data_IF_651730816561
#
_entry.id   IF_651730816561
#
_cell.length_a   1.000
_cell.length_b   1.000
_cell.length_c   1.000
_cell.angle_alpha   90.00
_cell.angle_beta   90.00
_cell.angle_gamma   90.00
#
_symmetry.space_group_name_H-M   'P 1'
#
loop_
_entity.id
_entity.type
_entity.pdbx_description
1 polymer ?
#
# COMPACT_ATOMS: atom_id res chain seq x y z
N UNK A 1 -2.96 -17.26 -2.07
CA UNK A 1 -4.02 -16.51 -1.14
C UNK A 1 -3.75 -15.56 -1.41
N UNK A 2 -4.63 -14.66 -1.05
CA UNK A 2 -4.38 -12.68 -1.54
C UNK A 2 -3.80 -11.99 0.36
N UNK A 3 -4.83 -12.69 1.36
CA UNK A 3 -4.49 -12.71 2.98
C UNK A 3 -3.35 -13.03 3.07
N UNK A 4 -2.61 -13.84 2.75
CA UNK A 4 -1.31 -14.52 2.56
C UNK A 4 -0.08 -13.49 2.12
N UNK A 5 -0.29 -12.93 1.18
CA UNK A 5 0.68 -12.05 0.69
C UNK A 5 0.61 -11.04 1.22
N UNK A 6 -0.80 -10.46 1.69
CA UNK A 6 -0.60 -9.87 2.51
C UNK A 6 0.12 -9.82 3.51
N UNK A 7 0.33 -10.86 4.25
CA UNK A 7 0.84 -11.26 5.26
C UNK A 7 2.72 -11.42 4.85
N UNK A 8 2.49 -11.59 4.13
CA UNK A 8 4.09 -11.60 3.46
C UNK A 8 4.70 -10.21 3.49
N UNK A 9 3.82 -9.48 2.86
CA UNK A 9 4.42 -8.51 2.79
C UNK A 9 4.35 -7.36 3.81
N UNK A 10 3.60 -7.83 4.97
CA UNK A 10 3.95 -7.46 6.49
C UNK A 10 5.15 -7.60 7.17
N UNK A 11 5.45 -8.64 7.07
CA UNK A 11 6.75 -8.96 6.92
C UNK A 11 8.01 -9.05 6.56
N UNK A 12 7.98 -8.32 5.29
CA UNK A 12 8.70 -7.90 4.42
C UNK A 12 9.58 -6.84 4.81
N UNK A 13 11.38 -6.84 5.01
CA UNK A 13 11.77 -5.74 5.44
C UNK A 13 12.21 -5.08 4.37
N UNK A 14 12.04 -5.13 3.26
CA UNK A 14 12.81 -4.09 2.58
C UNK A 14 12.08 -3.11 1.93
N UNK A 15 10.62 -3.76 1.63
CA UNK A 15 9.35 -3.48 1.01
C UNK A 15 7.92 -3.39 2.38
N UNK A 16 8.31 -4.28 3.18
CA UNK A 16 6.89 -3.86 4.44
C UNK A 16 6.83 -3.38 5.12
N UNK A 17 6.50 -3.68 6.77
CA UNK A 17 6.81 -3.45 8.08
C UNK A 17 7.95 -4.09 8.98
N UNK A 18 8.63 -4.66 8.15
CA UNK A 18 9.64 -5.55 8.91
C UNK A 18 9.34 -6.39 10.46
N UNK A 19 8.10 -6.67 10.42
CA UNK A 19 7.58 -7.30 11.89
C UNK A 19 8.06 -8.40 12.02
N UNK A 20 8.68 -9.02 11.34
CA UNK A 20 10.24 -10.13 11.59
C UNK A 20 11.30 -9.71 12.12
N UNK A 21 11.37 -8.49 12.24
CA UNK A 21 12.83 -8.20 13.16
C UNK A 21 12.27 -7.38 14.49
N UNK A 22 11.49 -7.73 14.43
CA UNK A 22 10.25 -7.15 15.94
C UNK A 22 10.37 -8.67 16.94
N UNK A 23 11.75 -8.58 17.87
CA UNK A 23 11.72 -9.69 18.89
C UNK A 23 10.57 -9.57 19.82
N UNK A 24 9.19 -9.57 19.54
CA UNK A 24 8.59 -9.35 20.77
C UNK A 24 8.33 -10.34 21.38
N UNK A 25 7.99 -11.02 22.76
CA UNK A 25 7.89 -11.54 23.22
C UNK A 25 6.40 -11.82 23.75
N UNK A 26 5.80 -10.63 23.80
CA UNK A 26 4.95 -10.35 24.21
C UNK A 26 3.05 -10.22 23.25
N UNK A 27 2.15 -10.91 23.49
CA UNK A 27 1.26 -11.04 22.34
C UNK A 27 0.10 -9.72 22.32
N UNK A 28 0.54 -8.53 23.31
CA UNK A 28 -0.34 -7.44 23.74
C UNK A 28 0.43 -6.24 22.20
N UNK A 29 1.95 -6.46 22.31
CA UNK A 29 2.45 -6.19 21.87
C UNK A 29 2.94 -5.96 20.74
N UNK A 30 3.04 -7.36 20.37
CA UNK A 30 2.26 -7.90 18.63
C UNK A 30 1.24 -7.05 18.21
N UNK A 31 -0.08 -7.53 19.12
CA UNK A 31 -0.56 -7.01 18.29
C UNK A 31 -0.96 -5.08 18.20
N UNK A 32 -0.60 -4.70 18.93
CA UNK A 32 -0.39 -3.18 18.82
C UNK A 32 0.92 -3.07 17.71
N UNK A 33 1.68 -3.64 17.54
CA UNK A 33 2.71 -3.67 16.25
C UNK A 33 2.17 -3.94 14.99
N UNK A 34 1.03 -4.91 14.87
CA UNK A 34 0.30 -5.38 13.81
C UNK A 34 -0.88 -4.23 13.04
N UNK A 35 -1.37 -3.56 14.08
CA UNK A 35 -2.47 -2.64 14.60
C UNK A 35 -1.58 -1.17 13.64
N UNK A 36 -0.62 -1.09 13.98
CA UNK A 36 0.27 0.44 13.57
C UNK A 36 0.23 -0.24 12.53
N UNK A 37 1.24 -1.29 11.84
CA UNK A 37 1.62 -2.05 10.74
C UNK A 37 0.22 -1.71 9.62
N UNK A 38 -1.05 -2.63 10.20
CA UNK A 38 -2.01 -2.37 9.09
C UNK A 38 -2.55 -0.59 9.11
N UNK A 39 -2.21 0.14 9.89
CA UNK A 39 -3.00 1.49 9.68
C UNK A 39 -1.51 2.34 8.77
N UNK A 40 -0.19 2.09 9.04
CA UNK A 40 0.79 2.56 8.02
C UNK A 40 0.35 2.01 6.55
N UNK A 41 0.24 0.53 6.24
CA UNK A 41 -0.21 -0.29 4.99
C UNK A 41 -1.56 0.53 4.64
N UNK A 42 -2.42 0.93 5.14
CA UNK A 42 -3.68 1.57 5.12
C UNK A 42 -2.96 3.59 4.27
N UNK A 43 -2.18 3.98 5.11
CA UNK A 43 -2.29 5.14 4.54
C UNK A 43 -1.11 5.19 3.24
N UNK A 44 -0.31 4.23 3.21
CA UNK A 44 0.65 3.80 2.44
C UNK A 44 -0.59 3.86 1.01
N UNK A 45 -1.56 2.97 1.12
CA UNK A 45 -2.27 2.56 -0.49
C UNK A 45 -2.99 3.91 -0.40
N UNK A 46 -3.84 4.85 0.46
CA UNK A 46 -4.22 6.16 -0.25
C UNK A 46 -3.51 6.93 -0.55
N UNK A 47 -2.20 6.65 -0.40
CA UNK A 47 -1.39 7.79 -0.65
C UNK A 47 -0.76 7.29 -2.16
N UNK A 48 -0.35 5.95 -2.36
CA UNK A 48 -0.12 5.29 -3.96
C UNK A 48 -1.58 5.27 -4.89
N UNK A 49 -2.75 5.24 -4.39
CA UNK A 49 -4.22 5.99 -4.92
C UNK A 49 -4.02 7.30 -5.46
N UNK A 50 -3.64 8.26 -4.95
CA UNK A 50 -3.95 9.79 -5.32
C UNK A 50 -2.57 9.85 -6.00
N UNK A 51 -1.34 9.31 -5.88
CA UNK A 51 -0.34 9.18 -6.47
C UNK A 51 -0.50 8.60 -7.89
N UNK A 52 -1.44 8.19 -8.43
CA UNK A 52 -1.78 7.35 -9.51
C UNK A 52 -2.19 8.17 -10.17
N UNK A 53 -3.58 8.78 -9.69
CA UNK A 53 -4.61 9.91 -9.71
C UNK A 53 -4.11 11.16 -10.10
N UNK A 54 -2.97 11.75 -9.77
CA UNK A 54 -1.94 12.42 -9.89
C UNK A 54 -0.90 12.22 -11.16
N UNK A 55 -1.54 10.97 -12.04
CA UNK A 55 -0.45 10.63 -12.77
C UNK A 55 1.28 10.40 -12.27
N UNK A 56 2.01 10.53 -10.92
CA UNK A 56 2.98 10.66 -10.95
C UNK A 56 3.83 9.33 -11.23
N UNK A 57 3.34 8.05 -11.74
CA UNK A 57 4.00 7.15 -12.24
C UNK A 57 4.75 7.19 -12.85
N UNK A 58 3.89 7.89 -14.43
CA UNK A 58 4.82 7.99 -15.31
C UNK A 58 5.89 8.55 -15.72
N UNK A 59 6.02 9.55 -14.28
CA UNK A 59 8.36 9.83 -14.54
C UNK A 59 8.59 9.03 -13.54
N UNK A 60 7.75 8.09 -13.02
CA UNK A 60 9.12 6.63 -12.29
C UNK A 60 8.84 5.38 -13.36
N UNK A 61 8.27 4.90 -14.21
CA UNK A 61 8.03 3.87 -15.27
C UNK A 61 9.08 4.33 -16.38
N UNK A 62 10.43 3.63 -16.21
CA UNK A 62 10.70 3.24 -17.44
C UNK A 62 10.57 2.81 -19.09
N UNK A 63 9.29 2.31 -18.79
CA UNK A 63 8.63 1.18 -20.07
C UNK A 63 6.95 2.29 -20.16
N UNK A 64 7.01 2.83 -21.05
CA UNK A 64 5.44 2.72 -21.43
C UNK A 64 4.65 1.92 -21.48
N UNK A 65 5.26 0.69 -21.11
CA UNK A 65 4.12 -0.52 -21.38
C UNK A 65 2.26 -0.85 -21.01
N UNK A 66 1.51 -0.35 -21.88
CA UNK A 66 0.16 -0.17 -21.24
C UNK A 66 -0.67 -1.15 -20.52
N UNK A 67 0.27 -3.00 -20.76
CA UNK A 67 -0.92 -4.04 -20.78
C UNK A 67 -0.21 -4.37 -19.28
N UNK A 68 0.46 -3.43 -18.29
CA UNK A 68 0.88 -4.28 -17.09
C UNK A 68 1.37 -2.80 -16.31
N UNK A 69 0.62 -2.44 -15.13
CA UNK A 69 1.17 -1.41 -14.34
C UNK A 69 2.74 -1.91 -13.85
N UNK A 70 3.36 -1.48 -13.95
CA UNK A 70 5.17 -1.98 -13.90
C UNK A 70 5.31 -1.68 -12.70
N UNK A 71 4.86 -0.34 -11.70
CA UNK A 71 4.90 -0.52 -10.21
C UNK A 71 3.49 -0.70 -9.98
N UNK A 72 3.68 -1.99 -8.51
CA UNK A 72 2.25 -1.40 -7.39
C UNK A 72 2.41 -0.25 -7.06
N UNK A 73 1.01 -0.06 -6.40
CA UNK A 73 0.30 1.00 -5.44
C UNK A 73 1.11 1.46 -4.27
N UNK A 74 1.72 -0.06 -3.96
CA UNK A 74 2.04 0.55 -2.72
C UNK A 74 3.94 0.76 -2.99
N UNK A 75 4.58 0.43 -3.77
CA UNK A 75 6.02 0.48 -4.58
C UNK A 75 5.80 2.67 -5.35
N UNK A 76 4.40 2.61 -5.86
CA UNK A 76 4.49 4.23 -6.22
C UNK A 76 4.20 4.58 -4.81
N UNK A 77 3.50 4.60 -4.01
CA UNK A 77 3.63 5.10 -2.55
C UNK A 77 4.75 5.29 -1.95
N UNK A 78 5.71 4.40 -1.56
CA UNK A 78 6.70 4.44 -1.38
C UNK A 78 8.05 5.78 -1.88
N UNK A 79 8.07 5.33 -3.62
CA UNK A 79 8.93 6.51 -3.88
C UNK A 79 8.49 7.65 -4.02
N UNK A 80 7.05 7.84 -3.81
CA UNK A 80 6.36 9.33 -3.53
C UNK A 80 6.58 10.16 -2.12
N UNK A 81 6.68 8.70 -1.25
CA UNK A 81 7.00 9.18 0.07
C UNK A 81 8.87 9.52 0.34
N UNK A 82 9.07 8.47 -0.13
CA UNK A 82 10.94 8.79 -0.49
C UNK A 82 11.36 10.16 -1.21
N UNK A 83 10.54 10.76 -1.92
CA UNK A 83 10.82 11.83 -3.14
C UNK A 83 10.00 13.18 -2.48
N UNK A 84 10.98 13.92 -1.88
CA UNK A 84 10.54 15.32 -1.19
C UNK A 84 9.31 16.19 -2.34
N UNK A 85 10.19 16.23 -3.64
CA UNK A 85 9.14 16.48 -4.89
C UNK A 85 8.20 15.82 -5.09
N UNK A 86 7.98 14.86 -5.48
CA UNK A 86 6.97 14.35 -5.79
C UNK A 86 6.09 14.08 -4.49
N UNK A 87 6.15 14.26 -3.33
CA UNK A 87 5.49 14.36 -2.19
C UNK A 87 4.63 16.05 -2.10
N UNK A 88 5.45 16.36 -2.56
CA UNK A 88 4.76 18.19 -2.51
C UNK A 88 3.65 18.56 -3.59
N UNK A 89 3.62 17.34 -4.80
CA UNK A 89 2.69 17.04 -6.33
C UNK A 89 1.70 16.89 -5.58
N UNK A 90 1.59 15.93 -4.22
CA UNK A 90 0.15 15.71 -3.72
C UNK A 90 -0.53 16.78 -2.79
N UNK A 91 -1.63 16.80 -3.29
CA UNK A 91 -2.49 18.56 -2.24
C UNK A 91 -3.72 17.66 -1.37
N UNK A 92 -4.24 16.44 -1.69
CA UNK A 92 -5.08 15.88 -0.66
C UNK A 92 -5.12 14.36 -1.83
N UNK A 93 -4.44 13.47 -0.31
CA UNK A 93 -5.03 11.77 -0.15
C UNK A 93 -5.86 11.44 -0.16
N UNK A 94 -6.89 12.40 0.88
CA UNK A 94 -8.34 12.11 1.28
C UNK A 94 -9.41 11.56 0.72
N UNK A 95 -9.22 12.17 -0.84
CA UNK A 95 -10.81 12.07 -1.90
C UNK A 95 -10.54 10.78 -1.81
N UNK A 96 -9.33 10.33 -2.00
CA UNK A 96 -8.96 8.18 -2.07
C UNK A 96 -9.66 7.50 -1.64
N UNK A 97 -10.25 7.98 -0.61
CA UNK A 97 -11.21 7.03 0.59
C UNK A 97 -11.98 6.19 0.24
N UNK A 98 -13.15 6.33 -1.19
CA UNK A 98 -13.73 5.90 -2.38
C UNK A 98 -13.71 5.11 -2.93
N UNK A 99 -12.29 5.19 -3.46
CA UNK A 99 -11.46 4.14 -4.19
C UNK A 99 -10.96 2.76 -3.40
N UNK A 100 -10.52 3.13 -2.31
CA UNK A 100 -10.43 1.53 -1.74
C UNK A 100 -11.63 1.06 -1.07
N UNK A 101 -12.95 2.04 -0.20
CA UNK A 101 -14.04 1.49 -0.30
C UNK A 101 -15.07 0.54 -1.24
N UNK A 102 -14.78 1.07 -2.47
CA UNK A 102 -14.89 0.27 -4.16
C UNK A 102 -13.83 -1.30 -3.71
N UNK A 103 -12.86 -1.17 -3.65
CA UNK A 103 -11.75 -2.69 -3.73
C UNK A 103 -12.19 -3.40 -2.42
N UNK A 104 -12.63 -2.86 -1.36
CA UNK A 104 -13.13 -3.46 -0.50
C UNK A 104 -14.63 -4.18 -0.57
N UNK A 105 -15.48 -3.84 -1.37
CA UNK A 105 -16.43 -4.54 -2.00
C UNK A 105 -16.49 -5.36 -3.12
N UNK A 106 -15.67 -4.85 -3.98
CA UNK A 106 -15.65 -5.90 -4.93
C UNK A 106 -14.57 -7.27 -4.34
N UNK A 107 -13.26 -7.12 -3.34
CA UNK A 107 -12.89 -8.14 -2.85
C UNK A 107 -13.93 -8.84 -1.83
N UNK A 108 -14.75 -8.10 -1.35
CA UNK A 108 -16.03 -8.86 -0.17
C UNK A 108 -17.03 -9.78 -1.51
N UNK A 109 -17.20 -9.31 -2.61
CA UNK A 109 -18.27 -10.04 -3.63
C UNK A 109 -17.58 -11.34 -4.10
N UNK A 110 -16.04 -11.05 -4.16
CA UNK A 110 -15.50 -12.57 -4.97
C UNK A 110 -15.34 -13.22 -3.89
N UNK A 111 -15.28 -12.97 -2.55
CA UNK A 111 -14.88 -13.65 -1.54
C UNK A 111 -16.26 -15.13 -1.24
N UNK A 112 -17.08 -14.18 -1.43
CA UNK A 112 -18.33 -15.07 -1.06
C UNK A 112 -18.97 -15.93 -2.73
N UNK A 113 -18.28 -15.86 -3.93
CA UNK A 113 -18.41 -16.62 -5.25
C UNK A 113 -17.30 -17.81 -4.98
N UNK A 114 -16.88 -17.98 -4.01
CA UNK A 114 -15.79 -19.42 -3.63
C UNK A 114 -16.42 -19.92 -2.33
#
# INVERSE_FOLDING_TARGET
MRIEEEFRDTKNLALGAGLSMTRSSGQRRLQALLLIGHIAQLAKRLIGEAAKAAQLHLGLVSTNRKTRPELSIMTLARRVIDSPVLLRKLKDSWPFRHVLRSQVTQASAKTVRL
#
